data_IF_702523579690
#
_entry.id   IF_702523579690
#
_cell.length_a   1.000
_cell.length_b   1.000
_cell.length_c   1.000
_cell.angle_alpha   90.00
_cell.angle_beta   90.00
_cell.angle_gamma   90.00
#
_symmetry.space_group_name_H-M   'P 1'
#
loop_
_entity.id
_entity.type
_entity.pdbx_description
1 polymer ?
#
# COMPACT_ATOMS: atom_id res chain seq x y z
N UNK A 1 32.60 -12.75 12.95
CA UNK A 1 31.43 -12.68 12.14
C UNK A 1 30.97 -13.95 12.05
N UNK A 2 29.79 -14.54 12.44
CA UNK A 2 29.33 -15.36 12.33
C UNK A 2 27.66 -14.99 11.02
N UNK A 3 28.33 -15.44 9.88
CA UNK A 3 27.15 -15.49 8.78
C UNK A 3 25.83 -15.12 8.98
N UNK A 4 25.00 -14.18 7.90
CA UNK A 4 23.80 -14.18 7.31
C UNK A 4 22.95 -15.01 7.01
N UNK A 5 21.92 -14.24 7.75
CA UNK A 5 20.34 -14.32 7.45
C UNK A 5 19.89 -15.00 5.86
N UNK A 6 18.67 -15.72 6.14
CA UNK A 6 17.79 -14.92 5.42
C UNK A 6 16.53 -14.95 6.69
N UNK A 7 15.91 -13.37 6.80
CA UNK A 7 15.02 -13.09 7.69
C UNK A 7 14.06 -12.81 6.02
N UNK A 8 13.07 -13.96 6.00
CA UNK A 8 11.82 -13.13 5.16
C UNK A 8 10.49 -13.53 5.93
N UNK A 9 9.82 -12.90 5.97
CA UNK A 9 7.92 -12.42 6.81
C UNK A 9 7.68 -12.18 4.92
N UNK A 10 6.57 -12.98 4.97
CA UNK A 10 5.34 -13.39 3.81
C UNK A 10 4.45 -13.12 4.40
N UNK A 11 3.67 -11.41 4.11
CA UNK A 11 2.28 -11.07 4.28
C UNK A 11 1.41 -12.09 3.28
N UNK A 12 0.43 -12.96 3.34
CA UNK A 12 -0.37 -13.37 2.68
C UNK A 12 -1.08 -12.06 2.27
N UNK A 13 -1.34 -12.27 0.62
CA UNK A 13 -2.58 -11.21 0.02
C UNK A 13 -4.05 -12.18 0.47
N UNK A 14 -4.78 -10.55 0.35
CA UNK A 14 -6.15 -11.07 1.05
C UNK A 14 -6.93 -12.08 -0.21
N UNK A 15 -7.90 -12.99 0.35
CA UNK A 15 -8.26 -13.73 -0.26
C UNK A 15 -9.41 -13.02 -0.96
N UNK A 16 -9.80 -13.45 -2.47
CA UNK A 16 -10.69 -12.71 -3.53
C UNK A 16 -11.58 -13.59 -3.08
N UNK A 17 -12.90 -13.17 -2.94
CA UNK A 17 -13.85 -13.83 -3.56
C UNK A 17 -14.21 -14.01 -4.88
N UNK A 18 -14.58 -14.89 -5.36
CA UNK A 18 -14.92 -15.67 -6.76
C UNK A 18 -16.84 -15.53 -7.18
N UNK A 19 -17.57 -14.83 -5.85
CA UNK A 19 -18.92 -15.05 -6.16
C UNK A 19 -19.39 -13.37 -5.92
N UNK A 20 -18.69 -12.79 -4.99
CA UNK A 20 -19.16 -10.99 -4.52
C UNK A 20 -18.43 -10.27 -4.91
N UNK A 21 -16.77 -10.63 -5.47
CA UNK A 21 -15.80 -9.37 -5.68
C UNK A 21 -15.34 -9.03 -4.26
N UNK A 22 -16.03 -9.35 -3.18
CA UNK A 22 -15.46 -8.65 -1.56
C UNK A 22 -14.51 -9.47 -1.72
N UNK A 23 -13.06 -8.88 -0.85
CA UNK A 23 -11.92 -9.54 -0.39
C UNK A 23 -11.98 -9.65 1.22
N UNK A 24 -11.85 -10.96 1.31
CA UNK A 24 -12.23 -11.12 3.11
C UNK A 24 -11.01 -11.34 3.50
N UNK A 25 -10.80 -10.47 4.59
CA UNK A 25 -9.83 -10.20 5.62
C UNK A 25 -9.31 -11.63 6.24
N UNK A 26 -8.25 -11.82 6.29
CA UNK A 26 -7.87 -13.17 6.56
C UNK A 26 -7.64 -12.86 8.38
N UNK A 27 -8.26 -14.30 8.98
CA UNK A 27 -8.47 -13.75 10.90
C UNK A 27 -7.31 -14.38 10.99
N UNK A 28 -6.31 -14.40 11.02
CA UNK A 28 -4.97 -15.13 11.50
C UNK A 28 -3.84 -16.17 10.79
N UNK A 29 -2.59 -15.41 10.64
CA UNK A 29 -1.54 -16.27 9.85
C UNK A 29 -0.14 -16.01 10.96
N UNK A 30 0.28 -17.34 10.65
CA UNK A 30 1.42 -17.71 11.31
C UNK A 30 2.28 -18.42 10.86
N UNK A 31 3.64 -17.79 10.94
CA UNK A 31 4.86 -18.21 9.92
C UNK A 31 5.81 -18.99 10.80
N UNK A 32 6.43 -20.34 10.30
CA UNK A 32 7.44 -20.92 11.31
C UNK A 32 8.23 -21.16 10.04
N UNK A 33 9.74 -21.43 10.33
CA UNK A 33 10.77 -21.96 9.76
C UNK A 33 11.02 -23.93 10.40
N UNK A 34 10.72 -24.82 9.70
CA UNK A 34 10.21 -26.41 10.05
C UNK A 34 11.82 -26.54 9.60
N UNK A 35 11.81 -27.29 9.87
CA UNK A 35 13.07 -28.11 9.96
C UNK A 35 12.96 -29.73 10.64
N UNK A 36 11.77 -30.36 11.44
CA UNK A 36 11.67 -31.37 11.65
C UNK A 36 10.64 -32.20 10.55
N UNK A 37 10.31 -33.45 10.73
CA UNK A 37 9.34 -34.29 10.56
C UNK A 37 8.55 -34.54 11.13
N UNK A 38 7.45 -34.54 10.50
CA UNK A 38 5.80 -34.47 11.73
C UNK A 38 6.07 -36.00 11.76
N UNK A 39 6.40 -36.50 13.08
CA UNK A 39 5.91 -37.88 13.29
C UNK A 39 4.51 -37.55 14.07
N UNK A 40 3.69 -38.27 13.07
CA UNK A 40 2.09 -38.22 13.55
C UNK A 40 2.78 -39.46 14.52
N UNK A 41 2.19 -38.85 15.92
CA UNK A 41 1.82 -39.88 16.85
C UNK A 41 0.57 -40.42 16.09
N UNK A 42 1.18 -42.26 16.04
CA UNK A 42 -0.18 -43.07 15.33
C UNK A 42 -0.74 -43.56 16.20
N UNK A 43 -1.69 -42.96 16.98
CA UNK A 43 -2.85 -43.32 18.03
C UNK A 43 -3.55 -42.61 18.76
N UNK A 44 -4.15 -41.88 17.98
CA UNK A 44 -5.88 -42.42 17.77
C UNK A 44 -6.97 -41.41 17.04
N UNK A 45 -7.22 -42.55 16.47
CA UNK A 45 -8.13 -42.10 15.33
C UNK A 45 -9.84 -41.78 15.96
N UNK A 46 -9.74 -40.65 15.24
CA UNK A 46 -10.99 -39.58 14.99
C UNK A 46 -10.96 -38.71 13.79
N UNK A 47 -11.73 -39.53 12.77
CA UNK A 47 -12.83 -38.86 11.41
C UNK A 47 -12.22 -37.79 10.96
N UNK A 48 -11.80 -37.85 9.67
CA UNK A 48 -12.17 -37.37 8.29
C UNK A 48 -11.45 -35.92 8.27
N UNK A 49 -10.27 -36.27 7.20
CA UNK A 49 -9.42 -35.37 6.64
C UNK A 49 -8.25 -35.73 5.87
N UNK A 50 -8.09 -36.68 4.75
CA UNK A 50 -6.90 -36.32 4.19
C UNK A 50 -5.95 -35.13 3.99
N UNK A 51 -4.62 -35.35 4.68
CA UNK A 51 -3.54 -34.38 4.94
C UNK A 51 -2.90 -34.83 3.95
N UNK A 52 -3.19 -33.97 2.66
CA UNK A 52 -2.12 -33.90 1.46
C UNK A 52 -1.35 -33.23 1.28
N UNK A 53 0.20 -32.48 1.32
CA UNK A 53 1.22 -31.74 0.78
C UNK A 53 1.18 -31.76 -0.24
N UNK A 54 0.67 -30.51 -1.20
CA UNK A 54 0.59 -29.96 -2.15
C UNK A 54 1.56 -28.31 -2.03
N UNK A 55 2.72 -28.65 -2.77
CA UNK A 55 3.59 -27.73 -3.26
C UNK A 55 2.83 -26.24 -4.26
N UNK A 56 2.50 -25.26 -3.57
CA UNK A 56 2.09 -23.76 -4.39
C UNK A 56 3.30 -22.88 -4.04
N UNK A 57 2.41 -21.88 -4.51
CA UNK A 57 3.30 -20.24 -4.82
C UNK A 57 3.47 -19.83 -3.36
N UNK A 58 3.34 -19.71 -2.14
CA UNK A 58 3.50 -19.49 -1.22
C UNK A 58 5.04 -19.67 -0.62
N UNK A 59 6.09 -18.87 -1.31
CA UNK A 59 7.38 -18.59 -1.14
C UNK A 59 8.40 -19.86 -0.35
N UNK A 60 9.13 -20.50 -1.45
CA UNK A 60 10.05 -21.23 -0.57
C UNK A 60 10.85 -20.82 0.50
N UNK A 61 10.71 -21.79 1.60
CA UNK A 61 11.03 -21.48 2.69
C UNK A 61 10.41 -21.21 4.08
N UNK A 62 9.44 -21.01 4.24
CA UNK A 62 8.01 -20.83 5.35
C UNK A 62 7.27 -21.38 5.09
N UNK A 63 6.85 -22.34 6.51
CA UNK A 63 5.51 -22.89 6.53
C UNK A 63 4.09 -21.63 6.99
N UNK A 64 3.47 -21.92 6.87
CA UNK A 64 2.38 -21.19 7.31
C UNK A 64 1.01 -21.94 7.37
N UNK A 65 0.43 -21.16 8.93
CA UNK A 65 -0.63 -21.41 9.62
C UNK A 65 -2.05 -20.50 9.48
N UNK A 66 -2.81 -20.28 8.74
CA UNK A 66 -3.82 -20.01 8.79
C UNK A 66 -5.33 -20.26 10.18
N UNK A 67 -5.34 -19.41 10.59
CA UNK A 67 -6.27 -19.79 11.57
C UNK A 67 -7.96 -18.80 11.10
N UNK A 68 -8.85 -19.31 10.55
CA UNK A 68 -10.06 -18.94 10.00
C UNK A 68 -11.34 -19.01 10.71
N UNK A 69 -12.10 -18.41 11.13
CA UNK A 69 -13.33 -18.61 12.05
C UNK A 69 -14.66 -18.84 11.13
N UNK A 70 -14.54 -18.42 10.49
CA UNK A 70 -15.61 -18.54 9.37
C UNK A 70 -15.72 -19.98 8.10
N UNK A 71 -16.50 -21.26 8.21
CA UNK A 71 -16.67 -22.06 7.63
C UNK A 71 -16.06 -21.94 6.03
N UNK A 72 -17.11 -21.02 5.64
CA UNK A 72 -16.83 -21.06 3.83
C UNK A 72 -15.75 -20.31 3.58
N UNK A 73 -15.25 -19.30 4.04
CA UNK A 73 -13.64 -18.77 3.96
C UNK A 73 -12.46 -19.26 4.36
N UNK A 74 -12.69 -20.56 5.53
CA UNK A 74 -11.79 -21.48 6.08
C UNK A 74 -11.67 -23.00 4.69
N UNK A 75 -12.67 -23.20 4.12
CA UNK A 75 -12.66 -23.75 2.61
C UNK A 75 -11.97 -23.53 1.62
N UNK A 76 -12.51 -22.12 1.68
CA UNK A 76 -11.93 -21.23 0.08
C UNK A 76 -10.13 -21.04 0.63
N UNK A 77 -9.87 -20.67 1.52
CA UNK A 77 -8.02 -20.79 1.84
C UNK A 77 -7.42 -21.88 1.70
N UNK A 78 -8.20 -23.00 1.96
CA UNK A 78 -7.97 -24.38 1.68
C UNK A 78 -7.80 -24.78 0.69
N UNK A 79 -8.66 -24.44 -0.40
CA UNK A 79 -8.43 -24.73 -2.10
C UNK A 79 -7.43 -23.31 -2.46
N UNK A 80 -7.82 -22.72 -2.01
CA UNK A 80 -6.79 -21.37 -2.50
C UNK A 80 -5.26 -20.98 -1.99
N UNK A 81 -4.93 -21.75 -1.16
CA UNK A 81 -3.73 -21.30 -0.54
C UNK A 81 -2.78 -22.45 -0.21
N UNK A 82 -1.73 -22.39 -0.54
CA UNK A 82 -0.28 -23.06 0.08
C UNK A 82 -0.07 -23.67 1.71
N UNK A 83 -1.23 -23.58 2.19
CA UNK A 83 -0.89 -22.92 3.53
C UNK A 83 -1.79 -24.25 4.68
N UNK A 84 -1.55 -24.59 5.53
CA UNK A 84 -2.44 -24.76 6.67
C UNK A 84 -3.35 -24.48 7.24
N UNK A 85 -4.19 -24.64 6.73
CA UNK A 85 -5.94 -23.85 7.09
C UNK A 85 -6.42 -24.40 8.67
N UNK A 86 -6.97 -23.75 9.52
CA UNK A 86 -7.32 -24.58 10.96
C UNK A 86 -8.83 -23.55 10.97
N UNK A 87 -10.04 -24.26 10.99
CA UNK A 87 -10.92 -23.22 10.91
C UNK A 87 -11.01 -23.10 13.06
N UNK A 88 -11.36 -21.82 13.52
CA UNK A 88 -11.39 -21.33 15.10
C UNK A 88 -11.01 -20.44 14.81
N UNK A 89 -11.42 -19.70 15.99
CA UNK A 89 -11.69 -18.23 16.99
C UNK A 89 -9.48 -18.09 16.55
N UNK A 90 -9.51 -17.34 16.21
CA UNK A 90 -7.94 -16.90 16.06
C UNK A 90 -7.35 -16.00 17.49
N UNK A 91 -8.48 -15.31 18.48
CA UNK A 91 -8.05 -14.91 19.82
C UNK A 91 -8.56 -16.01 21.25
N UNK A 92 -8.63 -16.78 20.20
CA UNK A 92 -8.54 -18.32 21.30
C UNK A 92 -6.86 -19.07 21.61
N UNK A 93 -6.87 -18.76 23.14
CA UNK A 93 -5.62 -19.47 23.44
C UNK A 93 -5.22 -20.75 22.98
N UNK A 94 -6.72 -21.87 22.84
CA UNK A 94 -6.19 -23.44 22.74
C UNK A 94 -6.09 -23.57 21.25
N UNK A 95 -6.71 -22.69 20.32
CA UNK A 95 -6.58 -22.47 18.80
C UNK A 95 -5.43 -22.54 18.40
N UNK A 96 -4.66 -21.08 18.84
CA UNK A 96 -3.12 -20.79 18.86
C UNK A 96 -2.53 -21.95 19.51
N UNK A 97 -2.54 -22.84 20.43
CA UNK A 97 -1.84 -23.75 20.92
C UNK A 97 -2.05 -24.93 19.88
N UNK A 98 -2.79 -25.56 19.11
CA UNK A 98 -3.25 -26.26 18.76
C UNK A 98 -2.11 -25.66 17.00
N UNK A 99 -2.42 -24.35 16.44
CA UNK A 99 -1.79 -23.92 15.55
C UNK A 99 0.15 -23.84 15.62
N UNK A 100 0.01 -24.22 17.06
CA UNK A 100 1.91 -23.94 17.31
C UNK A 100 2.20 -22.88 17.65
N UNK A 101 1.48 -21.71 17.95
CA UNK A 101 2.26 -20.19 18.41
C UNK A 101 3.23 -20.56 18.79
N UNK A 102 3.64 -20.90 20.02
CA UNK A 102 4.84 -21.40 20.86
C UNK A 102 6.18 -21.22 20.11
N UNK A 103 6.00 -21.77 18.64
CA UNK A 103 7.22 -22.00 18.27
C UNK A 103 7.26 -21.19 16.89
N UNK A 104 6.56 -20.45 16.89
CA UNK A 104 6.33 -19.07 15.60
C UNK A 104 7.09 -17.98 15.67
N UNK A 105 7.61 -17.99 14.95
CA UNK A 105 8.97 -16.60 14.28
C UNK A 105 7.81 -14.96 14.32
N UNK A 106 6.22 -15.28 13.78
CA UNK A 106 6.11 -14.42 13.14
C UNK A 106 4.11 -15.22 13.55
N UNK A 107 3.54 -14.01 14.49
CA UNK A 107 1.99 -14.09 14.03
C UNK A 107 1.62 -12.56 13.85
N UNK A 108 0.60 -12.40 12.65
CA UNK A 108 -0.22 -11.56 12.31
C UNK A 108 -1.44 -11.53 12.63
N UNK A 109 -2.35 -10.71 13.09
CA UNK A 109 -3.76 -10.81 13.39
C UNK A 109 -4.11 -9.63 12.77
N UNK A 110 -4.85 -9.88 11.63
CA UNK A 110 -5.79 -9.43 10.35
C UNK A 110 -6.88 -9.56 10.61
N UNK A 111 -7.72 -9.68 11.24
CA UNK A 111 -9.11 -9.61 10.96
C UNK A 111 -10.16 -8.09 11.01
N UNK A 112 -11.00 -8.40 10.62
CA UNK A 112 -11.76 -6.98 10.89
C UNK A 112 -12.04 -6.61 12.20
N UNK A 113 -11.44 -7.05 13.42
CA UNK A 113 -12.12 -6.89 14.70
C UNK A 113 -10.70 -6.29 15.61
N UNK A 114 -10.61 -4.70 16.00
CA UNK A 114 -9.30 -4.34 16.59
C UNK A 114 -9.10 -5.73 18.18
N UNK A 115 -9.91 -5.40 18.55
CA UNK A 115 -10.13 -6.35 19.94
C UNK A 115 -10.07 -7.83 19.83
N UNK A 116 -10.05 -8.65 18.49
CA UNK A 116 -9.88 -10.05 18.36
C UNK A 116 -8.81 -9.65 18.09
N UNK A 117 -7.60 -8.63 17.14
CA UNK A 117 -6.38 -8.47 16.78
C UNK A 117 -5.41 -8.25 18.13
N UNK A 118 -5.74 -8.07 19.11
CA UNK A 118 -5.03 -7.47 20.37
C UNK A 118 -4.73 -8.63 20.90
N UNK A 119 -6.03 -9.05 21.04
CA UNK A 119 -6.47 -10.38 22.10
C UNK A 119 -5.85 -11.43 21.65
N UNK A 120 -5.19 -11.67 20.10
CA UNK A 120 -4.68 -13.01 19.45
C UNK A 120 -3.09 -12.41 20.24
N UNK A 121 -2.63 -11.52 19.28
CA UNK A 121 -1.45 -10.87 19.82
C UNK A 121 -1.18 -11.42 21.09
N UNK A 122 -1.92 -10.68 22.47
CA UNK A 122 -1.30 -11.38 23.85
C UNK A 122 -1.44 -12.37 24.20
N UNK A 123 -2.24 -13.25 23.64
CA UNK A 123 -2.46 -14.53 24.07
C UNK A 123 -0.95 -15.45 23.08
N UNK A 124 -0.67 -15.14 21.67
CA UNK A 124 0.43 -15.52 21.00
C UNK A 124 1.94 -15.10 21.88
N UNK A 125 1.79 -13.85 22.31
CA UNK A 125 3.18 -13.22 23.06
C UNK A 125 2.84 -14.02 24.62
N UNK A 126 2.05 -14.24 25.06
CA UNK A 126 2.27 -15.07 26.24
C UNK A 126 2.24 -16.62 25.86
N UNK A 127 1.94 -16.99 24.92
CA UNK A 127 2.02 -18.23 24.23
C UNK A 127 3.90 -18.62 23.84
N UNK A 128 4.41 -17.70 24.11
CA UNK A 128 5.80 -17.32 23.15
C UNK A 128 6.39 -17.41 22.04
N UNK A 129 5.32 -16.88 20.91
CA UNK A 129 5.58 -16.14 19.95
C UNK A 129 7.11 -15.49 19.77
N UNK A 130 7.82 -15.21 18.93
CA UNK A 130 8.60 -14.31 18.68
C UNK A 130 8.39 -12.92 18.44
N UNK A 131 8.00 -12.52 17.87
CA UNK A 131 7.61 -11.41 17.16
C UNK A 131 5.23 -11.47 16.72
N UNK A 132 4.71 -10.44 17.35
CA UNK A 132 3.10 -10.27 16.92
C UNK A 132 3.03 -8.59 16.12
N UNK A 133 2.37 -8.55 15.46
CA UNK A 133 2.04 -7.87 14.33
C UNK A 133 0.34 -7.56 13.88
N UNK A 134 -0.23 -7.04 14.92
CA UNK A 134 -1.98 -6.37 14.52
C UNK A 134 -2.29 -5.41 13.93
N UNK A 135 -3.58 -5.44 13.08
CA UNK A 135 -4.19 -4.64 12.42
C UNK A 135 -4.75 -3.95 13.37
N UNK A 136 -4.49 -2.49 13.39
CA UNK A 136 -5.37 -1.57 14.35
C UNK A 136 -6.04 -0.45 13.35
N UNK A 137 -7.47 -0.32 13.53
CA UNK A 137 -8.06 0.82 13.01
C UNK A 137 -8.31 1.75 14.11
N UNK A 138 -9.00 1.67 15.23
CA UNK A 138 -9.28 2.65 15.91
C UNK A 138 -7.62 3.13 16.80
N UNK A 139 -7.80 4.54 16.46
CA UNK A 139 -6.80 5.43 17.29
C UNK A 139 -7.03 5.46 18.69
N UNK A 140 -7.81 4.99 19.32
CA UNK A 140 -7.93 4.67 20.42
C UNK A 140 -6.95 3.38 21.46
N UNK A 141 -6.80 2.46 20.40
CA UNK A 141 -6.04 1.62 20.49
C UNK A 141 -4.43 1.78 20.26
N UNK A 142 -4.55 2.36 19.33
CA UNK A 142 -3.08 2.70 19.24
C UNK A 142 -2.72 4.49 18.64
N UNK A 143 -1.70 4.68 19.12
CA UNK A 143 -1.21 6.08 19.19
C UNK A 143 0.65 5.73 18.94
N UNK A 144 1.10 5.99 17.94
CA UNK A 144 2.50 6.19 17.56
C UNK A 144 3.57 7.17 18.56
N UNK A 145 2.89 7.83 19.31
CA UNK A 145 3.31 8.79 19.94
C UNK A 145 3.47 8.22 21.86
N UNK A 146 2.40 7.16 22.13
CA UNK A 146 2.68 6.59 22.95
C UNK A 146 3.04 5.38 22.93
N UNK A 147 3.56 4.20 24.49
CA UNK A 147 4.30 3.34 24.37
C UNK A 147 3.31 2.45 24.70
N UNK A 148 2.10 2.38 24.48
CA UNK A 148 0.97 1.91 25.22
C UNK A 148 0.46 0.27 24.60
N UNK A 149 0.52 0.23 23.03
CA UNK A 149 0.77 -0.67 22.55
C UNK A 149 1.65 -1.64 22.64
N UNK A 150 2.74 -1.15 22.65
CA UNK A 150 3.96 -1.85 22.59
C UNK A 150 4.14 -2.28 24.11
N UNK A 151 4.32 -1.72 24.83
CA UNK A 151 4.82 -2.11 26.85
C UNK A 151 3.92 -2.77 27.36
N UNK A 152 2.21 -2.24 27.19
CA UNK A 152 0.94 -2.74 27.77
C UNK A 152 0.16 -4.25 26.60
N UNK A 153 -0.08 -3.58 25.86
CA UNK A 153 -0.45 -4.43 24.65
C UNK A 153 0.86 -5.37 24.31
N UNK A 154 1.65 -5.35 24.33
CA UNK A 154 3.01 -6.38 23.82
C UNK A 154 2.73 -6.77 22.71
N UNK A 155 2.22 -5.71 21.91
CA UNK A 155 2.20 -5.79 20.00
C UNK A 155 3.59 -5.36 19.66
N UNK A 156 4.16 -6.34 18.69
CA UNK A 156 5.86 -5.67 18.55
C UNK A 156 5.42 -4.59 17.39
N UNK A 157 4.59 -4.56 16.43
CA UNK A 157 4.49 -3.72 15.35
C UNK A 157 2.75 -3.56 15.20
N UNK A 158 2.62 -2.76 14.43
CA UNK A 158 1.07 -2.17 14.46
C UNK A 158 1.02 -1.66 12.95
N UNK A 159 -0.32 -2.41 12.21
CA UNK A 159 -0.30 -1.88 11.18
C UNK A 159 -1.83 -0.98 11.09
N UNK A 160 -1.70 0.22 10.82
CA UNK A 160 -2.84 0.95 10.34
C UNK A 160 -2.90 1.76 9.34
N UNK A 161 -3.55 0.47 8.62
CA UNK A 161 -3.96 0.93 6.84
C UNK A 161 -4.28 2.06 6.60
N UNK A 162 -5.36 2.94 7.26
CA UNK A 162 -5.91 4.42 7.10
C UNK A 162 -5.06 5.50 7.24
N UNK A 163 -3.94 5.44 8.17
CA UNK A 163 -2.75 6.27 8.36
C UNK A 163 -1.91 5.94 7.37
N UNK A 164 -1.25 4.86 6.83
CA UNK A 164 -0.72 4.63 5.35
C UNK A 164 -1.17 4.88 4.27
N UNK A 165 -2.25 4.87 3.85
CA UNK A 165 -3.21 5.35 2.89
C UNK A 165 -3.32 6.56 2.41
N UNK A 166 -3.63 7.78 4.13
CA UNK A 166 -3.63 9.24 4.14
C UNK A 166 -2.11 9.84 3.63
N UNK A 167 -1.00 9.07 4.21
CA UNK A 167 0.26 9.35 4.04
C UNK A 167 1.04 9.29 2.40
N UNK A 168 0.30 7.80 1.95
CA UNK A 168 0.80 7.69 0.18
C UNK A 168 0.02 8.88 -0.70
N UNK A 169 -1.37 9.09 0.24
CA UNK A 169 -2.25 9.85 -0.41
C UNK A 169 -1.90 11.50 -0.51
N UNK A 170 -1.37 11.84 1.02
CA UNK A 170 -0.50 12.88 0.79
C UNK A 170 0.73 13.62 0.33
N UNK A 171 1.41 12.05 0.16
CA UNK A 171 2.59 12.19 -0.56
C UNK A 171 2.55 12.40 -2.07
N UNK A 172 1.02 12.05 -2.71
CA UNK A 172 1.01 12.01 -3.66
C UNK A 172 0.68 13.54 -4.17
N UNK A 173 -0.16 14.41 -3.29
CA UNK A 173 -0.89 15.86 -3.08
C UNK A 173 0.75 17.09 -3.11
N UNK A 174 1.73 16.16 -2.16
CA UNK A 174 3.03 17.00 -2.08
C UNK A 174 3.73 17.06 -3.30
N UNK A 175 3.90 16.13 -4.24
CA UNK A 175 4.80 16.26 -5.38
C UNK A 175 3.87 16.30 -6.53
N UNK A 176 2.76 17.11 -6.77
CA UNK A 176 2.17 17.22 -8.19
C UNK A 176 3.48 17.33 -9.37
N UNK A 177 3.00 16.80 -10.18
CA UNK A 177 3.81 16.30 -11.43
C UNK A 177 4.58 15.66 -11.47
N UNK A 178 5.04 14.63 -10.18
CA UNK A 178 5.37 13.51 -10.35
C UNK A 178 4.29 12.08 -10.02
N UNK A 179 4.82 11.25 -10.86
CA UNK A 179 3.53 10.16 -11.24
C UNK A 179 4.26 8.85 -10.20
N UNK A 180 5.00 8.75 -9.59
CA UNK A 180 5.41 8.40 -8.55
C UNK A 180 6.72 8.63 -7.51
N UNK A 181 6.68 8.71 -6.45
CA UNK A 181 7.79 9.28 -5.79
C UNK A 181 8.32 8.04 -4.78
N UNK A 182 9.21 7.94 -4.05
CA UNK A 182 9.90 7.14 -2.89
C UNK A 182 11.20 7.50 -2.43
N UNK A 183 10.87 7.05 -0.81
CA UNK A 183 12.04 7.90 0.12
C UNK A 183 12.59 6.65 0.44
N UNK A 184 13.89 6.80 0.25
CA UNK A 184 15.28 6.05 0.78
C UNK A 184 15.95 6.72 1.79
N UNK A 185 17.32 6.10 2.59
CA UNK A 185 18.00 6.54 3.76
C UNK A 185 16.95 7.13 4.73
N UNK A 186 16.03 6.65 4.81
CA UNK A 186 15.29 7.05 6.15
C UNK A 186 14.66 8.54 6.08
N UNK A 187 14.17 8.51 4.75
CA UNK A 187 13.65 9.97 4.13
C UNK A 187 14.96 11.05 3.69
N UNK A 188 15.67 11.02 3.94
CA UNK A 188 17.41 11.72 3.31
C UNK A 188 16.98 12.12 1.91
N UNK A 189 16.57 10.75 0.90
CA UNK A 189 16.96 11.08 -0.63
C UNK A 189 15.58 10.86 -1.29
N UNK A 190 14.96 11.21 -2.14
CA UNK A 190 14.11 10.83 -2.52
C UNK A 190 14.02 11.09 -4.30
N UNK A 191 13.42 9.52 -5.00
CA UNK A 191 13.52 9.41 -6.40
C UNK A 191 12.00 9.77 -6.68
N UNK A 192 11.73 10.36 -7.68
CA UNK A 192 10.78 10.81 -8.09
C UNK A 192 10.68 10.19 -9.66
N UNK A 193 9.55 9.57 -10.30
CA UNK A 193 9.28 9.52 -11.77
C UNK A 193 8.63 10.43 -12.11
N UNK A 194 8.35 11.09 -13.35
CA UNK A 194 7.96 12.07 -13.94
C UNK A 194 7.39 11.47 -15.45
N UNK A 195 6.24 11.94 -15.61
CA UNK A 195 5.96 12.05 -17.27
C UNK A 195 5.79 12.95 -17.67
N UNK A 196 6.96 13.61 -18.84
CA UNK A 196 7.06 15.56 -19.76
C UNK A 196 5.68 15.05 -20.48
N UNK A 197 4.64 15.91 -20.26
CA UNK A 197 4.32 16.27 -21.43
C UNK A 197 4.87 17.23 -22.80
N UNK A 198 3.78 17.57 -23.45
CA UNK A 198 4.34 17.71 -25.03
C UNK A 198 4.75 19.46 -24.55
N UNK A 199 3.89 20.03 -23.68
CA UNK A 199 4.50 21.35 -23.16
C UNK A 199 5.18 21.73 -21.99
N UNK A 200 6.10 20.74 -21.16
CA UNK A 200 6.56 20.68 -20.22
C UNK A 200 8.38 20.90 -20.69
N UNK A 201 8.91 21.92 -19.61
CA UNK A 201 9.91 22.76 -19.71
C UNK A 201 11.56 22.43 -20.11
N UNK A 202 10.99 21.07 -19.52
CA UNK A 202 12.49 20.56 -19.96
C UNK A 202 11.90 19.19 -21.49
N UNK A 203 10.88 19.44 -22.32
CA UNK A 203 11.14 19.04 -23.45
C UNK A 203 12.07 19.60 -25.00
N UNK A 204 12.87 19.14 -25.02
CA UNK A 204 13.62 19.67 -26.33
C UNK A 204 15.11 20.00 -25.60
N UNK A 205 15.16 20.13 -24.06
CA UNK A 205 16.31 20.52 -23.62
C UNK A 205 17.42 19.49 -23.29
N UNK A 206 18.68 19.25 -23.43
CA UNK A 206 20.01 18.88 -23.00
C UNK A 206 19.90 18.41 -21.34
N UNK A 207 19.93 17.44 -21.16
CA UNK A 207 20.08 17.37 -19.30
C UNK A 207 21.22 17.62 -18.68
N UNK A 208 22.09 17.99 -19.83
CA UNK A 208 23.21 19.39 -18.68
C UNK A 208 22.69 20.41 -18.65
N UNK A 209 21.93 21.05 -19.97
CA UNK A 209 21.05 22.15 -19.88
C UNK A 209 19.89 22.40 -18.77
N UNK A 210 19.87 21.49 -18.14
CA UNK A 210 18.66 21.60 -17.17
C UNK A 210 18.99 22.61 -15.74
N UNK A 211 18.37 23.66 -15.48
CA UNK A 211 18.37 24.31 -14.26
C UNK A 211 18.35 23.73 -12.87
N UNK A 212 18.63 22.47 -13.03
CA UNK A 212 18.27 21.51 -11.61
C UNK A 212 18.67 22.43 -10.20
N UNK A 213 17.78 21.93 -9.27
CA UNK A 213 18.54 22.15 -7.45
C UNK A 213 19.57 21.90 -7.27
N UNK A 214 20.49 22.49 -6.66
CA UNK A 214 21.66 21.45 -6.31
C UNK A 214 21.55 20.52 -5.77
N UNK A 215 22.10 19.09 -5.79
CA UNK A 215 22.22 17.78 -4.88
C UNK A 215 21.08 17.14 -5.58
N UNK A 216 20.91 17.44 -7.17
CA UNK A 216 19.51 16.54 -7.92
C UNK A 216 20.49 16.19 -9.22
N UNK A 217 19.88 15.17 -9.66
CA UNK A 217 20.22 14.36 -10.26
C UNK A 217 19.15 13.57 -11.60
N UNK A 218 18.89 13.75 -12.96
CA UNK A 218 18.50 12.77 -13.92
C UNK A 218 19.41 11.29 -13.61
N UNK A 219 18.78 10.61 -12.69
CA UNK A 219 18.95 9.05 -13.01
C UNK A 219 18.82 7.77 -14.43
N UNK A 220 17.99 8.15 -14.95
CA UNK A 220 17.20 7.30 -16.04
C UNK A 220 16.38 7.66 -16.72
N UNK A 221 16.20 7.64 -17.80
CA UNK A 221 14.67 7.90 -18.37
C UNK A 221 14.36 6.59 -19.15
N UNK A 222 13.31 6.52 -19.20
CA UNK A 222 12.59 5.05 -20.20
C UNK A 222 11.64 5.75 -20.90
N UNK A 223 12.19 5.41 -22.41
CA UNK A 223 11.75 5.82 -23.98
C UNK A 223 10.85 5.02 -24.86
N UNK A 224 9.55 4.79 -24.93
CA UNK A 224 9.12 3.92 -25.71
C UNK A 224 9.23 2.80 -25.12
N UNK A 225 9.58 2.55 -23.50
CA UNK A 225 9.32 1.23 -22.70
C UNK A 225 10.93 0.84 -22.52
N UNK A 226 11.85 1.16 -23.13
CA UNK A 226 13.49 1.00 -23.10
C UNK A 226 14.12 1.79 -21.64
N UNK A 227 15.05 1.65 -20.94
CA UNK A 227 15.33 2.35 -20.37
C UNK A 227 16.94 2.39 -20.96
N UNK A 228 16.87 4.11 -20.98
CA UNK A 228 18.11 4.65 -21.32
C UNK A 228 18.97 5.25 -20.33
N UNK A 229 20.07 5.35 -20.18
CA UNK A 229 21.29 6.47 -18.89
C UNK A 229 21.60 7.31 -19.66
N UNK A 230 20.80 8.50 -19.23
CA UNK A 230 21.17 9.89 -19.62
C UNK A 230 22.59 10.45 -19.20
N UNK A 231 23.11 10.96 -20.69
CA UNK A 231 24.47 11.39 -21.09
C UNK A 231 23.93 13.21 -20.68
N UNK A 232 24.94 14.12 -20.68
CA UNK A 232 24.83 15.71 -20.54
C UNK A 232 24.21 15.86 -21.86
N UNK A 233 24.55 15.39 -22.84
CA UNK A 233 24.16 15.52 -24.57
C UNK A 233 22.58 14.89 -24.87
N UNK A 234 22.34 13.97 -23.87
CA UNK A 234 20.60 13.25 -23.87
C UNK A 234 19.54 14.72 -24.28
N UNK A 235 19.12 14.63 -25.05
CA UNK A 235 17.68 15.62 -25.02
C UNK A 235 16.12 15.07 -24.55
N UNK A 236 15.92 15.41 -23.59
CA UNK A 236 14.68 15.03 -23.28
C UNK A 236 13.18 15.04 -24.25
N UNK A 237 12.80 14.42 -24.28
CA UNK A 237 11.51 14.25 -25.28
C UNK A 237 10.05 14.09 -24.36
N UNK A 238 9.01 14.64 -25.15
CA UNK A 238 7.66 14.30 -24.88
C UNK A 238 7.38 13.09 -24.64
N UNK A 239 6.64 12.11 -23.43
CA UNK A 239 6.13 11.43 -23.08
C UNK A 239 7.43 10.59 -22.13
N UNK A 240 8.73 11.13 -22.20
CA UNK A 240 9.62 10.33 -21.64
C UNK A 240 9.11 10.51 -20.13
N UNK A 241 9.51 9.41 -19.67
CA UNK A 241 9.52 8.83 -18.15
C UNK A 241 11.07 9.10 -17.89
N UNK A 242 11.14 10.13 -16.64
CA UNK A 242 12.54 10.91 -16.52
C UNK A 242 12.52 10.35 -14.76
N UNK A 243 13.61 9.38 -14.37
CA UNK A 243 13.77 9.41 -13.07
C UNK A 243 14.68 10.46 -12.33
N UNK A 244 14.20 11.16 -11.49
CA UNK A 244 15.04 11.82 -10.89
C UNK A 244 15.05 11.57 -9.42
N UNK A 245 16.52 12.05 -8.86
CA UNK A 245 16.67 11.99 -7.17
C UNK A 245 17.22 13.12 -6.75
N UNK A 246 17.03 13.10 -5.57
CA UNK A 246 17.58 14.80 -4.90
C UNK A 246 17.08 14.27 -3.15
N UNK A 247 17.56 15.38 -2.63
CA UNK A 247 17.04 15.95 -1.13
C UNK A 247 15.66 15.53 -1.29
N UNK A 248 15.13 15.15 0.41
CA UNK A 248 13.47 15.68 0.45
C UNK A 248 12.52 16.81 0.20
N UNK A 249 13.78 17.70 0.48
CA UNK A 249 13.49 19.08 0.58
C UNK A 249 13.50 19.81 -0.43
N UNK A 250 14.34 19.37 -1.33
CA UNK A 250 14.52 19.66 -3.22
C UNK A 250 13.41 19.19 -3.92
N UNK A 251 13.05 17.99 -3.67
CA UNK A 251 12.65 17.23 -4.95
C UNK A 251 11.07 17.97 -5.20
N UNK A 252 10.87 18.34 -5.02
CA UNK A 252 9.52 19.61 -5.55
C UNK A 252 10.36 20.41 -6.74
N UNK A 253 11.09 21.54 -5.98
CA UNK A 253 11.88 22.14 -6.99
C UNK A 253 12.47 21.18 -8.26
N UNK A 254 12.85 20.04 -8.11
CA UNK A 254 13.29 19.34 -9.19
C UNK A 254 11.86 19.10 -9.65
N UNK A 255 10.97 18.76 -9.77
CA UNK A 255 10.16 18.48 -10.38
C UNK A 255 9.59 19.49 -11.42
N UNK A 256 9.52 20.76 -10.44
CA UNK A 256 8.87 22.08 -11.38
C UNK A 256 9.74 22.66 -12.28
N UNK A 257 11.47 22.16 -12.29
CA UNK A 257 11.87 22.93 -13.02
C UNK A 257 12.15 22.12 -14.30
N UNK A 258 11.43 20.99 -14.63
CA UNK A 258 11.10 19.52 -15.87
C UNK A 258 9.81 19.31 -16.29
N UNK A 259 8.75 19.33 -15.03
CA UNK A 259 7.30 19.04 -15.39
C UNK A 259 6.71 20.52 -15.57
N UNK A 260 5.61 19.88 -16.08
CA UNK A 260 4.24 20.78 -15.99
C UNK A 260 3.01 20.53 -14.84
N UNK A 261 2.15 21.17 -14.68
CA UNK A 261 1.08 20.78 -13.49
C UNK A 261 1.93 20.85 -12.27
N UNK A 262 2.92 21.45 -11.83
CA UNK A 262 3.83 20.94 -10.22
C UNK A 262 3.57 22.43 -9.28
N UNK A 263 2.39 22.91 -9.39
CA UNK A 263 1.82 24.32 -8.89
C UNK A 263 1.15 23.63 -7.52
N UNK A 264 1.15 24.16 -6.08
CA UNK A 264 1.42 23.68 -4.72
C UNK A 264 0.01 23.27 -4.61
N UNK A 265 -0.79 22.06 -4.20
CA UNK A 265 -2.15 22.04 -3.95
C UNK A 265 -2.86 22.75 -2.90
N UNK A 266 -3.91 23.83 -2.81
CA UNK A 266 -4.50 24.37 -2.08
C UNK A 266 -5.42 24.19 -1.40
N UNK A 267 -6.41 23.49 -2.45
CA UNK A 267 -7.66 23.17 -2.10
C UNK A 267 -8.07 21.80 -2.73
N UNK A 268 -9.12 20.78 -1.87
CA UNK A 268 -8.64 19.44 -2.14
C UNK A 268 -9.97 19.33 -1.88
N UNK A 269 -10.91 18.36 -3.17
CA UNK A 269 -12.26 17.85 -2.67
C UNK A 269 -11.76 16.24 -2.53
N UNK A 270 -12.60 15.78 -1.51
CA UNK A 270 -12.08 14.51 -0.94
C UNK A 270 -13.44 13.48 -1.13
N UNK A 271 -13.58 12.92 -2.22
CA UNK A 271 -15.07 11.94 -2.08
C UNK A 271 -15.02 10.64 -1.42
N UNK A 272 -15.81 10.21 -0.42
CA UNK A 272 -15.66 9.65 0.61
C UNK A 272 -15.08 10.40 2.37
N UNK A 273 -16.33 10.55 3.01
CA UNK A 273 -15.76 10.76 4.72
C UNK A 273 -15.86 9.42 5.44
N UNK A 274 -15.27 8.78 4.88
CA UNK A 274 -14.84 6.83 5.82
C UNK A 274 -13.93 7.57 6.84
N UNK A 275 -13.31 6.73 6.77
CA UNK A 275 -11.88 6.93 7.66
C UNK A 275 -10.86 7.31 7.16
N UNK A 276 -10.48 6.67 6.10
CA UNK A 276 -9.44 7.75 5.43
C UNK A 276 -9.55 8.77 4.82
N UNK A 277 -10.95 9.22 4.36
CA UNK A 277 -11.19 10.30 3.84
C UNK A 277 -11.12 11.54 4.83
N UNK A 278 -11.51 11.20 6.22
CA UNK A 278 -11.94 12.24 7.40
C UNK A 278 -10.69 12.34 7.31
N UNK A 279 -9.72 11.11 7.71
CA UNK A 279 -8.12 11.62 8.56
C UNK A 279 -7.74 12.39 7.18
N UNK A 280 -7.16 11.86 6.24
CA UNK A 280 -7.14 12.89 5.19
C UNK A 280 -7.25 14.54 5.24
N UNK A 281 -8.54 14.69 5.48
CA UNK A 281 -9.44 15.85 5.62
C UNK A 281 -8.72 16.58 6.43
N UNK A 282 -8.05 16.36 7.89
CA UNK A 282 -7.82 16.80 8.73
C UNK A 282 -6.33 16.85 8.90
N UNK A 283 -5.36 16.13 8.13
CA UNK A 283 -4.56 16.26 7.77
C UNK A 283 -3.86 17.33 7.22
N UNK A 284 -5.06 17.67 6.12
CA UNK A 284 -4.73 18.60 5.05
C UNK A 284 -4.90 20.26 5.29
N UNK A 285 -6.19 19.76 6.17
CA UNK A 285 -6.67 21.20 7.24
C UNK A 285 -5.89 21.75 7.96
N UNK A 286 -4.94 20.90 8.68
CA UNK A 286 -3.70 21.14 9.45
C UNK A 286 -2.51 21.52 8.76
N UNK A 287 -2.22 21.40 7.76
CA UNK A 287 -1.49 21.91 6.41
C UNK A 287 -1.94 23.38 6.18
N UNK A 288 -2.98 23.84 6.25
CA UNK A 288 -3.39 25.07 5.73
C UNK A 288 -4.20 24.78 4.27
N UNK A 289 -4.38 23.55 3.70
CA UNK A 289 -4.77 23.32 2.93
C UNK A 289 -6.57 23.40 2.78
N UNK A 290 -7.43 24.27 1.86
CA UNK A 290 -8.41 23.84 1.55
C UNK A 290 -9.28 22.55 1.54
N UNK A 291 -10.72 21.79 2.49
CA UNK A 291 -10.79 20.74 2.35
C UNK A 291 -12.49 20.86 2.01
N UNK A 292 -12.71 20.15 0.97
CA UNK A 292 -14.17 19.92 0.59
C UNK A 292 -14.61 18.20 0.68
N UNK A 293 -14.92 17.73 1.59
CA UNK A 293 -15.86 16.29 2.05
C UNK A 293 -17.08 16.15 1.18
N UNK A 294 -17.28 14.91 0.49
CA UNK A 294 -18.58 14.61 0.02
C UNK A 294 -18.65 13.07 0.64
N UNK A 295 -19.80 12.70 1.25
CA UNK A 295 -20.28 12.13 2.02
C UNK A 295 -21.73 11.83 1.58
N UNK A 296 -21.74 10.22 1.30
CA UNK A 296 -23.28 9.78 0.95
C UNK A 296 -24.32 9.38 2.75
N UNK A 297 -23.55 9.02 3.40
CA UNK A 297 -24.15 9.10 4.75
C UNK A 297 -24.70 10.01 5.38
N UNK A 298 -25.60 10.47 5.75
CA UNK A 298 -25.41 11.33 6.38
C UNK A 298 -25.29 11.62 7.93
N UNK A 299 -25.02 10.26 8.51
CA UNK A 299 -24.67 10.22 10.26
C UNK A 299 -23.25 10.44 10.05
N UNK A 300 -22.32 9.66 9.24
CA UNK A 300 -21.18 9.74 8.31
C UNK A 300 -20.55 11.48 8.12
N UNK A 301 -21.73 12.26 7.38
CA UNK A 301 -21.52 13.44 7.10
C UNK A 301 -21.46 14.26 8.00
N UNK A 302 -22.49 14.06 9.02
CA UNK A 302 -22.73 14.97 10.25
C UNK A 302 -21.13 14.67 11.25
N UNK A 303 -20.94 13.19 11.69
CA UNK A 303 -19.92 13.33 12.18
C UNK A 303 -18.42 14.09 11.52
N UNK A 304 -18.39 14.26 10.58
CA UNK A 304 -17.31 14.49 9.53
C UNK A 304 -17.15 16.24 9.68
N UNK A 305 -18.37 16.93 9.61
CA UNK A 305 -18.64 18.13 10.33
C UNK A 305 -18.21 18.71 11.05
N UNK A 306 -18.51 17.54 12.07
CA UNK A 306 -17.87 18.53 13.70
C UNK A 306 -16.71 18.40 13.62
N UNK A 307 -16.10 17.70 13.07
CA UNK A 307 -14.82 17.03 13.71
C UNK A 307 -13.48 18.44 12.55
N UNK A 308 -14.41 18.84 11.49
CA UNK A 308 -13.59 19.76 10.79
C UNK A 308 -13.31 21.09 11.32
N UNK A 309 -12.55 22.16 11.44
CA UNK A 309 -12.84 23.28 11.90
C UNK A 309 -13.10 24.45 10.84
N UNK A 310 -12.63 24.30 9.57
CA UNK A 310 -12.78 24.87 9.01
C UNK A 310 -13.45 24.33 7.30
N UNK A 311 -13.21 22.91 6.89
CA UNK A 311 -13.68 22.19 5.96
C UNK A 311 -15.08 22.06 5.76
N UNK A 312 -15.54 22.32 4.18
CA UNK A 312 -16.79 21.97 4.12
C UNK A 312 -17.19 20.50 3.94
N UNK A 313 -18.03 19.93 4.50
CA UNK A 313 -18.81 18.67 4.25
C UNK A 313 -20.37 19.43 3.69
N UNK A 314 -20.37 18.31 2.32
CA UNK A 314 -21.29 17.96 1.71
C UNK A 314 -22.12 16.59 1.94
N UNK A 315 -23.64 16.57 2.53
CA UNK A 315 -24.17 14.96 2.24
C UNK A 315 -24.68 14.92 1.04
N UNK A 316 -23.85 14.08 0.31
CA UNK A 316 -24.47 13.82 -1.23
C UNK A 316 -24.09 12.78 -1.91
N UNK A 317 -24.62 11.46 -2.44
CA UNK A 317 -23.84 10.47 -3.38
C UNK A 317 -22.45 10.83 -3.93
N UNK A 318 -22.89 12.06 -4.96
CA UNK A 318 -21.48 12.64 -4.85
C UNK A 318 -20.79 12.50 -6.86
N UNK A 319 -21.28 11.22 -6.98
CA UNK A 319 -20.74 10.60 -8.35
C UNK A 319 -21.29 11.02 -9.90
N UNK A 320 -22.21 12.23 -9.73
CA UNK A 320 -22.98 12.96 -10.96
C UNK A 320 -21.80 13.65 -11.43
N UNK A 321 -21.87 13.85 -12.93
CA UNK A 321 -21.61 14.95 -13.68
C UNK A 321 -21.53 16.61 -13.07
N UNK A 322 -22.88 16.50 -13.23
CA UNK A 322 -23.98 17.54 -12.49
C UNK A 322 -23.44 18.44 -11.53
N UNK A 323 -23.24 17.09 -10.59
CA UNK A 323 -22.89 17.68 -9.08
C UNK A 323 -21.33 18.34 -9.41
N UNK A 324 -20.28 17.10 -9.45
CA UNK A 324 -18.83 17.58 -9.85
C UNK A 324 -18.98 19.41 -10.52
N UNK A 325 -19.43 19.51 -11.65
CA UNK A 325 -19.80 20.59 -12.14
C UNK A 325 -19.85 22.06 -10.98
N UNK A 326 -21.39 21.63 -10.54
CA UNK A 326 -21.86 22.53 -9.23
C UNK A 326 -21.12 23.06 -8.36
N UNK A 327 -20.09 21.61 -7.88
CA UNK A 327 -19.14 22.32 -6.78
C UNK A 327 -17.96 22.72 -7.12
N UNK A 328 -17.70 23.08 -8.72
CA UNK A 328 -16.72 23.31 -9.38
C UNK A 328 -15.35 22.49 -9.34
N UNK A 329 -15.81 21.14 -9.33
CA UNK A 329 -14.42 20.13 -9.46
C UNK A 329 -13.38 20.68 -10.91
N UNK A 330 -13.50 22.03 -11.44
CA UNK A 330 -12.96 21.90 -12.46
C UNK A 330 -12.15 23.07 -12.48
N UNK A 331 -11.79 24.31 -11.02
CA UNK A 331 -11.15 24.46 -10.43
C UNK A 331 -10.39 24.53 -9.24
N UNK A 332 -10.64 22.68 -8.66
CA UNK A 332 -10.35 22.48 -7.54
C UNK A 332 -8.75 21.93 -7.84
N UNK A 333 -7.61 22.01 -7.05
CA UNK A 333 -6.52 21.30 -7.60
C UNK A 333 -5.91 20.02 -7.45
N UNK A 334 -6.57 19.38 -6.61
CA UNK A 334 -6.63 18.05 -6.77
C UNK A 334 -7.88 17.14 -6.12
N UNK A 335 -8.12 16.04 -6.68
CA UNK A 335 -9.68 15.81 -6.19
C UNK A 335 -9.40 13.91 -5.68
N UNK A 336 -9.78 13.74 -4.89
CA UNK A 336 -9.57 12.43 -4.46
C UNK A 336 -10.15 11.67 -3.99
N UNK A 337 -11.07 10.34 -4.43
CA UNK A 337 -12.11 9.46 -4.15
C UNK A 337 -11.08 7.80 -3.39
N UNK A 338 -12.03 8.10 -2.10
CA UNK A 338 -11.71 7.14 -1.51
C UNK A 338 -12.20 6.56 -0.44
N UNK A 339 -13.58 6.06 -1.37
CA UNK A 339 -14.81 5.90 -0.81
C UNK A 339 -14.63 3.91 -0.53
N UNK A 340 -15.14 3.29 -0.01
CA UNK A 340 -15.63 1.73 -0.09
C UNK A 340 -15.53 0.83 -1.15
N UNK A 341 -16.06 1.40 -2.73
CA UNK A 341 -15.97 0.81 -3.86
C UNK A 341 -15.12 1.35 -4.46
N UNK A 342 -14.10 0.49 -4.92
CA UNK A 342 -12.99 1.47 -5.95
C UNK A 342 -13.58 1.69 -7.41
N UNK A 343 -14.67 0.52 -7.86
CA UNK A 343 -15.79 1.25 -8.99
C UNK A 343 -15.49 2.64 -8.85
N UNK A 344 -16.51 3.03 -7.81
CA UNK A 344 -17.06 4.92 -7.80
C UNK A 344 -16.14 5.57 -7.65
N UNK A 345 -14.56 5.02 -6.94
CA UNK A 345 -13.40 5.88 -7.14
C UNK A 345 -12.75 5.95 -8.43
N UNK A 346 -12.57 4.96 -9.10
CA UNK A 346 -12.22 5.10 -10.18
C UNK A 346 -13.00 6.07 -10.86
N UNK A 347 -14.08 5.97 -11.32
CA UNK A 347 -15.09 6.40 -12.37
C UNK A 347 -15.07 8.18 -11.37
N UNK A 348 -15.27 8.27 -10.48
CA UNK A 348 -15.37 9.94 -10.03
C UNK A 348 -13.99 10.54 -10.27
N UNK A 349 -13.05 9.90 -10.08
CA UNK A 349 -12.15 10.21 -9.93
C UNK A 349 -11.27 10.63 -11.58
N UNK A 350 -11.94 9.68 -12.49
CA UNK A 350 -12.29 9.48 -13.80
C UNK A 350 -12.75 10.91 -14.57
N UNK A 351 -13.99 11.39 -14.02
CA UNK A 351 -14.74 12.45 -14.24
C UNK A 351 -14.31 13.65 -13.72
N UNK A 352 -13.44 13.31 -12.65
CA UNK A 352 -13.23 15.18 -12.06
C UNK A 352 -11.98 15.28 -12.89
N UNK A 353 -11.47 14.47 -13.93
CA UNK A 353 -9.85 14.72 -14.52
C UNK A 353 -10.11 15.08 -15.58
N UNK A 354 -11.74 14.33 -16.39
CA UNK A 354 -11.90 14.93 -17.36
C UNK A 354 -12.72 16.42 -17.59
N UNK A 355 -13.45 16.48 -16.66
CA UNK A 355 -14.13 18.32 -16.01
C UNK A 355 -12.95 19.19 -16.22
N UNK A 356 -12.04 18.71 -15.76
CA UNK A 356 -10.92 19.90 -15.15
C UNK A 356 -9.83 20.13 -14.20
N UNK A 357 -10.05 18.41 -13.13
CA UNK A 357 -8.94 18.34 -11.52
C UNK A 357 -7.69 18.35 -12.40
N UNK A 358 -6.92 19.23 -12.17
CA UNK A 358 -5.18 19.17 -12.15
C UNK A 358 -4.31 18.18 -12.17
N UNK A 359 -4.95 17.46 -10.77
CA UNK A 359 -4.86 16.46 -10.01
C UNK A 359 -5.81 15.09 -9.34
N UNK A 360 -5.57 13.82 -9.97
CA UNK A 360 -7.06 13.23 -9.23
C UNK A 360 -6.09 11.87 -8.55
N UNK A 361 -6.64 11.30 -7.75
CA UNK A 361 -5.84 10.22 -6.73
C UNK A 361 -7.46 9.66 -6.34
N UNK A 362 -7.11 8.31 -6.75
CA UNK A 362 -8.29 7.12 -6.89
C UNK A 362 -7.61 6.06 -6.07
N UNK A 363 -8.58 6.05 -4.33
CA UNK A 363 -7.69 4.67 -3.75
C UNK A 363 -8.71 3.27 -3.99
N UNK A 364 -7.48 2.40 -4.38
CA UNK A 364 -7.90 0.96 -4.80
C UNK A 364 -7.46 0.16 -3.74
N UNK A 365 -8.42 -0.49 -3.25
CA UNK A 365 -8.02 -1.46 -2.19
C UNK A 365 -8.09 -2.89 -2.87
N UNK A 366 -8.94 -3.00 -4.11
CA UNK A 366 -8.39 -4.32 -4.97
C UNK A 366 -7.29 -4.34 -5.68
N UNK A 367 -6.62 -5.22 -5.89
CA UNK A 367 -5.53 -5.74 -6.45
C UNK A 367 -5.93 -5.83 -8.04
N UNK A 368 -7.10 -6.27 -8.06
CA UNK A 368 -7.94 -6.65 -10.24
C UNK A 368 -7.80 -5.04 -10.49
N UNK A 369 -7.60 -4.05 -9.52
CA UNK A 369 -8.18 -2.49 -10.40
C UNK A 369 -6.96 -1.78 -10.25
N UNK A 370 -5.83 -2.15 -9.43
CA UNK A 370 -4.37 -1.92 -9.15
C UNK A 370 -3.84 -2.47 -10.60
N UNK A 371 -3.34 -0.78 -11.72
CA UNK A 371 -2.36 -0.79 -12.31
C UNK A 371 -0.95 -1.93 -12.32
N UNK A 372 -1.11 -2.77 -13.40
CA UNK A 372 0.37 -3.59 -13.21
C UNK A 372 1.65 -2.97 -12.78
N UNK A 373 2.02 -2.67 -11.44
CA UNK A 373 3.36 -2.54 -11.23
C UNK A 373 4.45 -4.14 -11.08
N UNK A 374 4.25 -3.94 -12.56
CA UNK A 374 5.42 -4.32 -13.36
C UNK A 374 6.68 -3.19 -13.37
N UNK A 375 7.50 -3.60 -12.76
CA UNK A 375 8.99 -3.16 -13.41
C UNK A 375 8.92 -4.00 -14.48
N UNK A 376 9.32 -3.23 -15.81
CA UNK A 376 9.84 -3.63 -17.08
C UNK A 376 11.46 -4.40 -16.62
N UNK A 377 11.78 -5.20 -15.94
CA UNK A 377 12.95 -5.82 -15.43
C UNK A 377 13.06 -6.10 -17.02
N UNK A 378 14.25 -5.86 -17.12
CA UNK A 378 14.91 -5.78 -18.59
C UNK A 378 15.08 -7.30 -19.13
N UNK A 379 14.52 -8.09 -19.53
CA UNK A 379 14.41 -8.99 -20.20
C UNK A 379 15.64 -8.72 -21.26
N UNK A 380 16.59 -8.81 -21.04
CA UNK A 380 18.47 -8.41 -22.08
C UNK A 380 18.46 -10.03 -21.79
N UNK A 381 18.60 -11.12 -22.61
CA UNK A 381 19.75 -12.07 -22.41
C UNK A 381 21.03 -11.64 -22.95
N UNK A 382 21.59 -11.15 -21.49
CA UNK A 382 23.01 -11.49 -21.77
C UNK A 382 23.66 -12.53 -22.69
N UNK A 383 24.23 -12.43 -23.96
CA UNK A 383 24.92 -13.18 -24.32
C UNK A 383 26.38 -14.10 -23.54
N UNK A 384 26.42 -15.37 -23.47
CA UNK A 384 27.63 -16.12 -22.94
C UNK A 384 28.75 -15.58 -23.59
N UNK A 385 29.85 -14.14 -22.42
CA UNK A 385 30.96 -14.61 -23.06
C UNK A 385 31.77 -15.18 -23.12
N UNK A 386 32.28 -16.36 -24.81
CA UNK A 386 32.95 -17.34 -24.78
C UNK A 386 34.46 -16.95 -25.03
N UNK A 387 35.13 -17.52 -23.95
CA UNK A 387 36.65 -17.32 -23.37
C UNK A 387 36.81 -17.77 -24.47
N UNK A 388 37.75 -17.33 -25.98
CA UNK A 388 38.55 -18.20 -26.16
C UNK A 388 39.98 -17.68 -25.70
N UNK A 389 40.86 -18.54 -25.01
CA UNK A 389 41.99 -18.81 -24.53
C UNK A 389 42.48 -19.62 -25.71
N UNK A 390 43.48 -19.91 -26.60
CA UNK A 390 44.19 -18.88 -27.00
C UNK A 390 44.82 -20.29 -27.79
N UNK A 391 45.86 -19.56 -29.07
CA UNK A 391 46.85 -20.22 -29.62
C UNK A 391 47.67 -19.04 -30.86
N UNK A 392 48.70 -19.86 -30.99
CA UNK A 392 50.25 -20.11 -30.66
C UNK A 392 50.70 -19.78 -28.99
#
# INVERSE_FOLDING_TARGET
MPSGTPRRVVVAPVLRDVGSGRYTPLTLLTVKNWRGRWRADRDRRSRGGRVQRCSGPLGRGHDVVVVERDEALAERATEGLDALVMQGNGASPRVLREAGVKNADLLVAATTSDEANIIACLAAKAQGALRTVARIHNEDYYDPREPFTQEVLGIDFVIHTEQMATEEIMGALALPGAVNAESFANGRITVAEVILKGDAPAVGVRVQDLELPERSLVVGIVRHGEALVPRGDTVLEARDRVFLIGEKRRISGIVRAIATDTQPVREVMIFGGGRIGLRLALALEKSGVAVKVVEQDETRARYAAVQLARGLVLHDEGISRDFLLQERVDRTDAFVAVTGDDRANLLAAMYARQLGAKLTVAGISRGEFAPSRRPLASTSPSPPVARRRGHP
#
